data_IF_882770184928
#
_entry.id   IF_882770184928
#
_cell.length_a   1.000
_cell.length_b   1.000
_cell.length_c   1.000
_cell.angle_alpha   90.00
_cell.angle_beta   90.00
_cell.angle_gamma   90.00
#
_symmetry.space_group_name_H-M   'P 1'
#
loop_
_entity.id
_entity.type
_entity.pdbx_description
1 polymer ?
#
# COMPACT_ATOMS: atom_id res chain seq x y z
N UNK A 1 -11.07 -36.49 -7.41
CA UNK A 1 -12.07 -35.01 -7.40
C UNK A 1 -12.34 -34.33 -8.86
N UNK A 2 -13.58 -34.65 -9.12
CA UNK A 2 -13.93 -34.64 -10.53
C UNK A 2 -14.93 -32.89 -10.29
N UNK A 3 -14.55 -32.08 -10.24
CA UNK A 3 -14.93 -30.34 -10.26
C UNK A 3 -16.33 -30.47 -10.98
N UNK A 4 -17.31 -29.74 -10.28
CA UNK A 4 -18.36 -29.74 -11.91
C UNK A 4 -18.05 -29.27 -13.47
N UNK A 5 -18.79 -29.61 -14.26
CA UNK A 5 -18.64 -29.73 -15.54
C UNK A 5 -19.77 -28.70 -15.96
N UNK A 6 -19.74 -27.38 -16.26
CA UNK A 6 -21.11 -26.86 -17.10
C UNK A 6 -20.40 -25.86 -18.32
N UNK A 7 -21.87 -26.16 -19.19
CA UNK A 7 -21.32 -25.87 -20.60
C UNK A 7 -20.92 -24.68 -21.07
N UNK A 8 -21.27 -23.29 -19.96
CA UNK A 8 -21.07 -21.85 -20.39
C UNK A 8 -19.42 -21.27 -19.49
N UNK A 9 -19.15 -20.58 -19.93
CA UNK A 9 -18.12 -19.54 -19.52
C UNK A 9 -18.48 -19.10 -18.14
N UNK A 10 -17.85 -19.50 -16.96
CA UNK A 10 -17.97 -19.17 -15.43
C UNK A 10 -18.85 -19.78 -14.65
N UNK A 11 -18.43 -21.28 -14.49
CA UNK A 11 -19.51 -22.23 -13.97
C UNK A 11 -18.98 -22.44 -12.33
N UNK A 12 -17.56 -21.78 -11.97
CA UNK A 12 -16.92 -21.98 -10.91
C UNK A 12 -17.51 -20.24 -10.27
N UNK A 13 -18.27 -20.26 -9.18
CA UNK A 13 -18.62 -18.90 -8.83
C UNK A 13 -18.18 -18.70 -7.04
N UNK A 14 -17.68 -19.81 -6.74
CA UNK A 14 -16.89 -19.88 -5.60
C UNK A 14 -15.58 -20.98 -5.49
N UNK A 15 -14.76 -20.53 -4.57
CA UNK A 15 -12.88 -21.22 -4.70
C UNK A 15 -13.77 -22.62 -4.23
N UNK A 16 -13.61 -23.88 -4.72
CA UNK A 16 -13.64 -25.04 -4.29
C UNK A 16 -12.09 -25.89 -4.19
N UNK A 17 -11.82 -26.54 -2.37
CA UNK A 17 -11.23 -26.95 -2.41
C UNK A 17 -11.36 -28.54 -2.68
N UNK A 18 -10.07 -29.17 -2.93
CA UNK A 18 -10.35 -30.80 -3.07
C UNK A 18 -9.05 -31.33 -2.33
N UNK A 19 -9.19 -31.98 -1.31
CA UNK A 19 -7.97 -32.49 -1.06
C UNK A 19 -7.26 -33.47 -1.28
N UNK A 20 -6.06 -33.72 -1.97
CA UNK A 20 -5.36 -34.97 -2.84
C UNK A 20 -4.01 -35.59 -1.90
N UNK A 21 -4.22 -36.71 -1.66
CA UNK A 21 -3.10 -37.29 -1.11
C UNK A 21 -2.18 -38.50 -2.56
N UNK A 22 -1.41 -38.32 -2.71
CA UNK A 22 -0.29 -38.72 -3.05
C UNK A 22 0.41 -39.95 -2.52
N UNK A 23 0.07 -41.05 -3.51
CA UNK A 23 1.09 -41.92 -2.66
C UNK A 23 2.21 -42.15 -2.82
N UNK A 24 3.16 -41.82 -1.79
CA UNK A 24 4.34 -41.48 -1.76
C UNK A 24 4.64 -40.23 -0.89
N UNK A 25 3.72 -39.07 -1.63
CA UNK A 25 4.16 -38.10 -0.60
C UNK A 25 3.66 -38.29 0.36
N UNK A 26 4.64 -37.42 1.14
CA UNK A 26 3.80 -37.55 3.29
C UNK A 26 3.17 -36.22 3.28
N UNK A 27 3.07 -35.01 2.48
CA UNK A 27 2.26 -34.08 2.66
C UNK A 27 0.65 -34.05 1.76
N UNK A 28 -0.16 -33.23 2.71
CA UNK A 28 -1.49 -33.36 1.84
C UNK A 28 -1.72 -32.21 0.88
N UNK A 29 -1.75 -32.10 -0.24
CA UNK A 29 -2.22 -31.43 -1.58
C UNK A 29 -3.63 -31.13 -1.51
N UNK A 30 -3.52 -29.55 -1.26
CA UNK A 30 -4.93 -28.80 -1.77
C UNK A 30 -5.19 -28.09 -3.26
N UNK A 31 -5.81 -28.68 -3.76
CA UNK A 31 -6.55 -28.40 -5.42
C UNK A 31 -7.86 -27.37 -4.94
N UNK A 32 -7.25 -25.88 -5.11
CA UNK A 32 -7.90 -24.67 -5.20
C UNK A 32 -8.44 -24.61 -6.87
N UNK A 33 -9.76 -24.68 -7.06
CA UNK A 33 -10.61 -24.57 -8.39
C UNK A 33 -10.98 -22.83 -7.97
N UNK A 34 -10.61 -21.93 -9.08
CA UNK A 34 -10.91 -20.78 -8.71
C UNK A 34 -11.77 -20.64 -10.17
N UNK A 35 -12.58 -19.30 -9.69
CA UNK A 35 -13.02 -18.60 -11.13
C UNK A 35 -12.19 -18.18 -11.85
N UNK A 36 -12.71 -17.97 -13.30
CA UNK A 36 -12.30 -17.67 -14.43
C UNK A 36 -11.25 -16.57 -14.00
N UNK A 37 -10.30 -15.90 -14.07
CA UNK A 37 -9.12 -14.79 -13.84
C UNK A 37 -8.95 -14.31 -14.92
N UNK A 38 -9.79 -13.93 -15.84
CA UNK A 38 -9.61 -13.49 -17.33
C UNK A 38 -11.05 -13.43 -17.61
N UNK A 39 -11.91 -13.20 -17.02
CA UNK A 39 -13.31 -13.06 -17.46
C UNK A 39 -13.81 -11.45 -17.54
N UNK A 40 -13.98 -11.25 -19.01
CA UNK A 40 -13.75 -9.60 -19.25
C UNK A 40 -15.61 -9.46 -18.96
N UNK A 41 -16.16 -8.28 -17.58
CA UNK A 41 -17.20 -7.84 -17.40
C UNK A 41 -17.09 -7.49 -16.08
N UNK A 42 -18.02 -6.22 -16.10
CA UNK A 42 -18.44 -5.17 -14.59
C UNK A 42 -18.62 -5.88 -13.08
N UNK A 43 -19.40 -7.35 -13.77
CA UNK A 43 -19.56 -8.26 -12.57
C UNK A 43 -17.92 -9.32 -12.56
N UNK A 44 -17.50 -9.11 -13.27
CA UNK A 44 -15.94 -9.84 -13.24
C UNK A 44 -15.19 -9.09 -12.73
N UNK A 45 -14.59 -8.17 -12.08
CA UNK A 45 -13.68 -7.54 -11.69
C UNK A 45 -13.31 -7.74 -9.98
N UNK A 46 -15.04 -7.55 -9.16
CA UNK A 46 -14.47 -8.43 -8.19
C UNK A 46 -14.03 -9.84 -7.80
N UNK A 47 -14.98 -11.07 -9.03
CA UNK A 47 -13.85 -12.27 -8.79
C UNK A 47 -13.05 -12.65 -9.55
N UNK A 48 -12.22 -11.97 -10.73
CA UNK A 48 -10.82 -11.81 -10.84
C UNK A 48 -9.62 -10.90 -9.64
N UNK A 49 -10.19 -10.14 -9.02
CA UNK A 49 -9.45 -9.84 -8.17
C UNK A 49 -9.36 -11.00 -6.71
N UNK A 50 -10.30 -11.47 -6.75
CA UNK A 50 -10.55 -12.42 -5.77
C UNK A 50 -9.75 -14.12 -6.16
N UNK A 51 -9.46 -14.30 -7.52
CA UNK A 51 -8.88 -15.59 -7.52
C UNK A 51 -7.66 -15.18 -8.06
N UNK A 52 -7.26 -13.95 -8.48
CA UNK A 52 -5.75 -13.69 -8.11
C UNK A 52 -5.19 -13.26 -6.80
N UNK A 53 -6.00 -13.17 -5.65
CA UNK A 53 -5.41 -13.03 -4.43
C UNK A 53 -5.69 -14.36 -3.79
N UNK A 54 -6.32 -15.37 -4.07
CA UNK A 54 -6.36 -16.93 -4.42
C UNK A 54 -4.94 -17.51 -4.90
N UNK A 55 -4.78 -17.21 -5.81
CA UNK A 55 -3.54 -17.98 -7.27
C UNK A 55 -2.11 -17.06 -6.07
N UNK A 56 -2.38 -15.69 -5.67
CA UNK A 56 -1.01 -15.20 -4.62
C UNK A 56 -1.11 -15.78 -3.22
N UNK A 57 -2.24 -16.75 -2.93
CA UNK A 57 -1.66 -17.83 -1.77
C UNK A 57 -1.07 -18.94 -1.99
N UNK A 58 -1.16 -19.58 -3.16
CA UNK A 58 -0.56 -20.62 -3.77
C UNK A 58 0.59 -21.34 -4.09
N UNK A 59 1.22 -22.00 -3.31
CA UNK A 59 2.42 -22.56 -3.72
C UNK A 59 2.92 -23.23 -5.24
N UNK A 60 1.73 -23.34 -5.82
CA UNK A 60 2.08 -23.83 -7.07
C UNK A 60 0.51 -23.45 -8.31
N UNK A 61 1.13 -22.72 -9.26
CA UNK A 61 -0.02 -22.42 -9.83
C UNK A 61 -0.32 -23.33 -10.97
N UNK A 62 -1.47 -23.81 -11.47
CA UNK A 62 -1.65 -24.28 -12.85
C UNK A 62 -2.78 -23.54 -13.68
N UNK A 63 -1.60 -22.93 -14.34
CA UNK A 63 -2.73 -22.13 -15.62
C UNK A 63 -3.14 -22.51 -16.48
N UNK A 64 -4.39 -22.80 -16.82
CA UNK A 64 -5.51 -23.88 -17.51
C UNK A 64 -5.91 -22.32 -18.41
N UNK A 65 -5.29 -23.19 -20.02
CA UNK A 65 -5.39 -22.67 -21.48
C UNK A 65 -5.97 -23.82 -21.95
N UNK A 66 -7.56 -23.10 -23.25
CA UNK A 66 -7.86 -24.25 -24.24
C UNK A 66 -7.12 -24.12 -25.63
N UNK A 67 -6.93 -22.96 -26.11
CA UNK A 67 -6.38 -22.44 -27.42
C UNK A 67 -4.80 -21.99 -27.14
N UNK A 68 -4.50 -20.97 -27.92
CA UNK A 68 -2.80 -19.86 -28.00
C UNK A 68 -3.22 -18.44 -26.88
N UNK A 69 -2.42 -18.09 -26.09
CA UNK A 69 -2.46 -17.41 -25.40
C UNK A 69 -3.03 -16.14 -25.84
N UNK A 70 -4.42 -15.60 -25.13
CA UNK A 70 -4.78 -14.42 -25.27
C UNK A 70 -4.26 -13.45 -24.48
N UNK A 71 -4.03 -12.40 -25.00
CA UNK A 71 -3.41 -10.28 -24.30
C UNK A 71 -3.84 -10.85 -23.15
N UNK A 72 -5.05 -10.79 -22.38
CA UNK A 72 -5.63 -10.68 -21.01
C UNK A 72 -4.79 -11.87 -20.47
N UNK A 73 -5.06 -13.33 -20.47
CA UNK A 73 -4.28 -14.54 -20.34
C UNK A 73 -2.32 -13.97 -20.32
N UNK A 74 -2.02 -14.07 -20.91
CA UNK A 74 -0.71 -13.62 -21.38
C UNK A 74 -0.56 -11.86 -20.21
N UNK A 75 -1.25 -10.74 -20.18
CA UNK A 75 -0.91 -10.33 -18.84
C UNK A 75 -0.95 -10.85 -17.96
N UNK A 76 -1.84 -11.57 -16.86
CA UNK A 76 -2.04 -12.58 -15.94
C UNK A 76 -1.14 -13.24 -15.63
N UNK A 77 -0.69 -13.92 -16.34
CA UNK A 77 0.25 -15.27 -16.26
C UNK A 77 1.68 -14.44 -16.22
N UNK A 78 2.17 -13.16 -16.97
CA UNK A 78 3.13 -12.24 -16.23
C UNK A 78 3.30 -11.48 -14.90
N UNK A 79 2.03 -11.09 -14.09
CA UNK A 79 1.48 -10.60 -13.33
C UNK A 79 2.12 -11.40 -12.31
N UNK A 80 1.63 -12.79 -12.40
CA UNK A 80 2.06 -13.83 -11.22
C UNK A 80 3.49 -14.57 -11.17
N UNK A 81 4.15 -14.78 -12.53
CA UNK A 81 5.58 -15.12 -12.87
C UNK A 81 6.29 -13.51 -12.10
N UNK A 82 6.13 -12.64 -12.47
CA UNK A 82 6.74 -11.79 -11.96
C UNK A 82 6.25 -11.78 -10.49
N UNK A 83 5.62 -11.62 -9.73
CA UNK A 83 5.31 -11.85 -8.30
C UNK A 83 6.06 -13.02 -7.60
N UNK A 84 6.91 -13.72 -8.41
CA UNK A 84 7.79 -14.96 -8.05
C UNK A 84 6.71 -16.18 -7.95
N UNK A 85 5.56 -16.36 -8.60
CA UNK A 85 5.03 -17.60 -8.27
C UNK A 85 5.17 -18.31 -8.95
N UNK A 86 5.47 -19.94 -8.71
CA UNK A 86 6.26 -20.87 -10.00
C UNK A 86 4.52 -21.46 -9.99
N UNK A 87 4.43 -21.39 -11.96
CA UNK A 87 3.43 -21.77 -12.88
C UNK A 87 3.99 -22.85 -13.44
N UNK A 88 2.57 -23.94 -13.37
CA UNK A 88 2.91 -24.70 -14.92
C UNK A 88 1.76 -24.13 -15.84
N UNK A 89 2.00 -23.93 -17.20
CA UNK A 89 0.95 -23.61 -18.23
C UNK A 89 0.65 -25.03 -18.74
N UNK A 90 -0.80 -24.68 -18.91
CA UNK A 90 -1.44 -26.07 -19.14
C UNK A 90 -3.06 -25.97 -20.22
N UNK A 91 -2.04 -26.78 -21.49
CA UNK A 91 -3.01 -26.51 -22.49
C UNK A 91 -4.13 -27.92 -22.80
N UNK A 92 -5.13 -27.43 -22.26
CA UNK A 92 -6.33 -28.30 -22.26
C UNK A 92 -7.05 -28.38 -23.84
N UNK A 93 -7.91 -30.11 -23.55
CA UNK A 93 -8.61 -30.06 -24.72
C UNK A 93 -7.46 -30.47 -26.12
N UNK A 94 -6.04 -30.54 -25.95
CA UNK A 94 -5.52 -31.29 -26.98
C UNK A 94 -5.67 -32.43 -27.50
N UNK A 95 -6.92 -32.77 -27.56
CA UNK A 95 -7.86 -33.74 -28.11
C UNK A 95 -8.12 -33.22 -29.28
N UNK A 96 -8.45 -31.82 -29.82
CA UNK A 96 -9.05 -31.44 -30.68
C UNK A 96 -7.92 -31.42 -31.88
N UNK A 97 -6.70 -31.57 -31.29
CA UNK A 97 -5.41 -31.23 -32.65
C UNK A 97 -5.07 -32.14 -33.01
N UNK A 98 -4.55 -32.24 -34.42
CA UNK A 98 -3.52 -33.43 -35.21
C UNK A 98 -2.42 -32.98 -34.10
N UNK A 99 -1.74 -34.33 -33.95
CA UNK A 99 -0.12 -34.10 -33.58
C UNK A 99 0.84 -33.12 -34.10
N UNK A 100 0.65 -32.81 -35.09
CA UNK A 100 1.47 -32.12 -35.75
C UNK A 100 1.25 -30.44 -35.43
N UNK A 101 -0.29 -30.46 -35.82
CA UNK A 101 -0.34 -28.72 -34.84
C UNK A 101 -0.67 -29.00 -33.40
N UNK A 102 -0.18 -30.02 -32.46
CA UNK A 102 0.03 -29.93 -30.89
C UNK A 102 1.39 -29.12 -30.98
N UNK A 103 2.59 -30.42 -31.63
CA UNK A 103 3.33 -29.93 -31.42
C UNK A 103 4.04 -28.14 -31.91
N UNK A 104 3.47 -27.81 -33.31
CA UNK A 104 3.20 -26.38 -33.35
C UNK A 104 2.90 -25.20 -32.72
N UNK A 105 1.63 -25.61 -31.85
CA UNK A 105 1.02 -24.87 -30.98
C UNK A 105 1.69 -24.69 -29.59
N UNK A 106 2.69 -25.85 -29.08
CA UNK A 106 3.05 -26.25 -27.87
C UNK A 106 4.57 -25.28 -27.94
N UNK A 107 4.84 -25.19 -29.17
CA UNK A 107 6.50 -24.74 -29.25
C UNK A 107 6.11 -23.15 -29.15
N UNK A 108 5.28 -22.35 -29.96
CA UNK A 108 4.57 -21.32 -30.07
C UNK A 108 4.20 -20.70 -28.48
N UNK A 109 3.64 -21.82 -27.38
CA UNK A 109 3.23 -21.38 -26.41
C UNK A 109 4.99 -20.91 -25.12
N UNK A 110 5.61 -22.44 -25.55
CA UNK A 110 6.98 -21.98 -24.79
C UNK A 110 7.63 -20.84 -25.60
N UNK A 111 7.62 -20.36 -26.67
CA UNK A 111 8.18 -19.27 -27.25
C UNK A 111 7.78 -18.26 -26.76
N UNK A 112 6.21 -17.89 -26.24
CA UNK A 112 6.32 -16.84 -25.88
C UNK A 112 6.21 -16.85 -24.21
N UNK A 113 6.35 -17.72 -23.43
CA UNK A 113 6.65 -17.59 -21.89
C UNK A 113 7.97 -17.94 -21.64
N UNK A 114 9.00 -17.54 -22.50
CA UNK A 114 10.16 -17.65 -22.58
C UNK A 114 11.26 -16.84 -22.08
N UNK A 115 11.63 -16.33 -21.24
CA UNK A 115 12.65 -17.10 -20.87
C UNK A 115 11.60 -17.28 -19.05
N UNK A 116 10.41 -17.15 -18.68
CA UNK A 116 10.01 -16.78 -17.47
C UNK A 116 9.88 -18.36 -17.36
N UNK A 117 9.48 -19.01 -18.22
CA UNK A 117 8.82 -20.55 -17.76
C UNK A 117 9.59 -21.31 -18.59
N UNK A 118 9.78 -22.80 -17.55
CA UNK A 118 10.81 -23.60 -18.57
C UNK A 118 9.66 -23.92 -19.50
N UNK A 119 10.21 -24.59 -20.81
CA UNK A 119 9.58 -25.50 -21.74
C UNK A 119 8.83 -26.93 -20.80
N UNK A 120 9.15 -27.40 -19.73
CA UNK A 120 8.60 -28.34 -19.39
C UNK A 120 7.61 -28.17 -18.56
N UNK A 121 7.58 -27.18 -18.06
CA UNK A 121 6.53 -25.98 -17.34
C UNK A 121 4.84 -26.18 -18.17
N UNK A 122 5.10 -26.14 -19.07
CA UNK A 122 4.39 -26.32 -20.71
C UNK A 122 3.86 -27.41 -21.13
N UNK A 123 2.28 -27.96 -20.87
CA UNK A 123 2.10 -29.37 -20.46
C UNK A 123 0.94 -29.14 -21.54
N UNK A 124 0.47 -30.15 -22.12
CA UNK A 124 -0.65 -30.47 -23.11
C UNK A 124 -1.70 -31.51 -22.28
N UNK A 125 -2.96 -31.42 -22.16
CA UNK A 125 -3.68 -32.39 -21.56
C UNK A 125 -5.21 -32.24 -22.42
N UNK A 126 -6.08 -33.90 -21.75
CA UNK A 126 -7.14 -33.77 -22.17
C UNK A 126 -7.96 -34.17 -20.88
N UNK A 127 -8.65 -33.35 -20.12
CA UNK A 127 -9.19 -33.36 -19.55
C UNK A 127 -10.85 -34.42 -19.62
N UNK A 128 -11.39 -33.63 -20.62
CA UNK A 128 -12.55 -33.97 -20.99
C UNK A 128 -12.53 -34.30 -22.16
N UNK A 129 -12.21 -35.02 -22.61
CA UNK A 129 -11.99 -35.41 -24.52
C UNK A 129 -13.24 -35.43 -25.17
N UNK A 130 -13.70 -35.25 -26.20
CA UNK A 130 -14.83 -35.39 -27.65
C UNK A 130 -14.85 -36.49 -27.24
N UNK A 131 -16.43 -37.29 -27.87
CA UNK A 131 -16.71 -38.43 -28.45
C UNK A 131 -16.02 -38.31 -29.87
N UNK A 132 -15.95 -39.54 -30.08
CA UNK A 132 -15.62 -39.51 -31.66
C UNK A 132 -16.58 -40.59 -32.07
N UNK A 133 -16.67 -40.64 -33.29
CA UNK A 133 -17.98 -41.36 -34.52
C UNK A 133 -17.33 -42.82 -34.21
N UNK A 134 -17.74 -43.64 -33.92
CA UNK A 134 -17.13 -45.06 -34.06
C UNK A 134 -17.93 -45.89 -35.50
N UNK A 135 -17.17 -46.63 -36.28
CA UNK A 135 -17.29 -47.08 -37.10
C UNK A 135 -18.99 -48.19 -36.80
N UNK A 136 -19.68 -48.11 -37.58
CA UNK A 136 -20.86 -48.99 -37.38
C UNK A 136 -22.02 -48.17 -36.66
N UNK A 137 -21.49 -46.74 -36.31
CA UNK A 137 -23.22 -46.36 -35.27
C UNK A 137 -22.20 -45.53 -33.92
N UNK A 138 -22.76 -44.99 -33.25
CA UNK A 138 -22.52 -44.81 -32.45
C UNK A 138 -21.51 -43.60 -32.13
N UNK A 139 -21.51 -43.26 -30.90
CA UNK A 139 -20.28 -42.12 -30.23
C UNK A 139 -19.32 -43.41 -29.17
N UNK A 140 -17.98 -43.07 -29.19
CA UNK A 140 -16.82 -43.74 -28.69
C UNK A 140 -16.46 -42.49 -27.70
N UNK A 141 -16.53 -42.19 -26.38
CA UNK A 141 -16.44 -41.39 -24.73
C UNK A 141 -14.51 -42.02 -25.11
N UNK A 142 -13.43 -40.89 -25.29
CA UNK A 142 -12.49 -41.31 -25.17
C UNK A 142 -12.23 -40.78 -23.38
N UNK A 143 -11.23 -41.60 -23.33
CA UNK A 143 -10.73 -41.18 -22.04
C UNK A 143 -9.97 -39.94 -22.03
N UNK A 144 -9.47 -39.59 -20.53
CA UNK A 144 -9.33 -38.36 -19.85
C UNK A 144 -7.73 -38.17 -19.57
N UNK A 145 -6.78 -38.21 -20.61
CA UNK A 145 -4.92 -38.00 -20.63
C UNK A 145 -4.72 -36.90 -19.58
N UNK A 146 -4.57 -37.37 -18.72
CA UNK A 146 -3.95 -35.98 -17.51
C UNK A 146 -2.30 -36.72 -17.13
N UNK A 147 -1.84 -37.65 -17.83
CA UNK A 147 -0.67 -37.92 -17.58
C UNK A 147 0.83 -37.24 -17.89
N UNK A 148 0.68 -36.10 -18.36
CA UNK A 148 1.64 -35.52 -18.46
C UNK A 148 1.80 -34.38 -17.48
N UNK A 149 0.42 -33.74 -17.13
CA UNK A 149 0.15 -32.61 -16.18
C UNK A 149 1.00 -33.90 -14.46
N UNK A 150 0.47 -35.07 -14.62
CA UNK A 150 0.74 -35.80 -12.92
C UNK A 150 1.91 -35.96 -12.93
N UNK A 151 3.07 -36.45 -13.86
CA UNK A 151 4.08 -36.21 -14.05
C UNK A 151 4.85 -35.35 -13.67
N UNK A 152 4.53 -34.30 -14.48
CA UNK A 152 5.17 -32.95 -14.51
C UNK A 152 4.92 -32.54 -12.77
N UNK A 153 3.82 -32.43 -12.13
CA UNK A 153 3.22 -32.24 -10.65
C UNK A 153 4.38 -33.02 -9.95
N UNK A 154 4.57 -34.50 -10.38
CA UNK A 154 5.34 -35.58 -9.53
C UNK A 154 7.00 -35.39 -9.52
N UNK A 155 7.51 -34.36 -10.77
CA UNK A 155 8.62 -33.87 -10.43
C UNK A 155 9.03 -32.38 -9.85
N UNK A 156 8.19 -31.62 -10.02
CA UNK A 156 7.50 -30.90 -9.41
C UNK A 156 7.58 -30.69 -7.58
N UNK A 157 6.87 -31.28 -7.38
CA UNK A 157 6.58 -31.61 -5.67
C UNK A 157 8.18 -33.06 -5.31
N UNK A 158 9.00 -33.55 -6.26
CA UNK A 158 9.85 -34.13 -5.64
C UNK A 158 11.29 -33.76 -5.76
N UNK A 159 11.28 -32.63 -6.17
CA UNK A 159 12.61 -31.24 -6.43
C UNK A 159 12.44 -30.10 -5.72
N UNK A 160 11.33 -29.67 -5.64
CA UNK A 160 11.03 -28.28 -5.40
C UNK A 160 9.74 -28.08 -4.60
N UNK A 161 9.60 -28.99 -3.52
CA UNK A 161 7.89 -29.08 -2.76
C UNK A 161 8.41 -28.52 -1.31
N UNK A 162 9.66 -28.49 -1.21
CA UNK A 162 10.26 -27.66 0.31
C UNK A 162 10.30 -26.16 0.07
N UNK A 163 10.97 -26.07 -1.42
CA UNK A 163 10.67 -24.73 -1.81
C UNK A 163 10.02 -23.88 -2.42
N UNK A 164 8.80 -24.72 -2.66
CA UNK A 164 7.89 -23.95 -3.36
C UNK A 164 6.98 -23.13 -2.30
N UNK A 165 7.23 -23.96 -0.92
CA UNK A 165 6.03 -23.62 0.54
C UNK A 165 7.10 -22.93 1.21
N UNK A 166 8.32 -22.51 1.34
CA UNK A 166 9.37 -21.59 1.70
C UNK A 166 9.57 -20.43 1.19
N UNK A 167 9.03 -19.93 -0.51
CA UNK A 167 9.10 -19.07 -1.41
C UNK A 167 7.90 -18.27 -0.60
N UNK A 168 6.61 -19.13 -1.00
CA UNK A 168 5.22 -18.66 -0.89
C UNK A 168 5.14 -17.85 0.56
N UNK A 169 5.86 -18.77 1.28
CA UNK A 169 5.76 -18.01 3.12
C UNK A 169 6.63 -16.88 2.84
N UNK A 170 7.56 -16.98 2.25
CA UNK A 170 8.57 -15.59 2.49
C UNK A 170 7.10 -14.58 1.91
N UNK A 171 6.86 -14.41 0.86
CA UNK A 171 6.13 -13.68 0.33
C UNK A 171 5.00 -13.28 1.13
N UNK A 172 4.13 -14.38 1.51
CA UNK A 172 3.29 -14.34 2.17
C UNK A 172 3.92 -12.79 3.70
N UNK A 173 4.52 -13.37 4.37
CA UNK A 173 4.99 -12.73 5.47
C UNK A 173 5.88 -11.29 5.29
N UNK A 174 6.27 -11.36 3.77
CA UNK A 174 6.85 -9.73 3.56
C UNK A 174 5.41 -8.94 3.30
N UNK A 175 4.52 -9.67 2.59
CA UNK A 175 3.19 -8.76 2.23
C UNK A 175 2.66 -8.55 3.87
N UNK A 176 2.46 -9.46 5.06
CA UNK A 176 1.95 -9.30 6.18
C UNK A 176 2.55 -8.00 7.02
N UNK A 177 4.08 -8.43 6.64
CA UNK A 177 4.70 -7.13 7.34
C UNK A 177 4.71 -5.77 6.96
N UNK A 178 4.52 -5.35 5.61
CA UNK A 178 4.53 -4.10 4.32
C UNK A 178 3.22 -3.88 5.47
N UNK A 179 2.01 -4.58 4.98
CA UNK A 179 0.53 -4.22 5.48
C UNK A 179 0.82 -3.22 6.87
N UNK A 180 1.10 -4.77 7.91
CA UNK A 180 1.45 -4.13 9.51
C UNK A 180 2.23 -2.83 9.51
N UNK A 181 3.31 -2.68 8.81
CA UNK A 181 4.00 -1.63 9.18
C UNK A 181 3.14 -0.17 8.21
N UNK A 182 2.38 -0.61 7.60
CA UNK A 182 1.67 0.67 6.97
C UNK A 182 0.73 0.94 7.64
N UNK A 183 -0.56 0.41 8.50
CA UNK A 183 -1.19 0.59 9.48
C UNK A 183 -0.47 1.22 10.86
N UNK A 184 0.60 0.01 11.21
CA UNK A 184 1.15 0.90 12.32
C UNK A 184 1.67 2.65 11.65
N UNK A 185 1.77 2.75 10.92
CA UNK A 185 2.31 4.35 10.21
C UNK A 185 1.30 5.11 10.03
N UNK A 186 -0.02 4.48 9.55
CA UNK A 186 -1.38 5.32 9.48
C UNK A 186 -1.40 6.22 11.00
N UNK A 187 -1.61 5.06 11.73
CA UNK A 187 -1.87 5.16 13.21
C UNK A 187 -1.21 5.76 13.89
N UNK A 188 -0.30 5.95 13.87
CA UNK A 188 0.98 6.75 14.31
C UNK A 188 0.88 8.59 13.78
N UNK A 189 0.61 8.43 12.26
CA UNK A 189 0.19 9.43 11.79
C UNK A 189 -1.03 10.67 12.55
N UNK A 190 -1.61 9.84 12.29
CA UNK A 190 -3.00 10.42 12.76
C UNK A 190 -3.02 11.00 14.22
N UNK A 191 -2.31 9.88 15.44
CA UNK A 191 -1.48 10.20 16.37
C UNK A 191 -1.26 11.72 16.66
N UNK A 192 0.17 11.80 15.89
CA UNK A 192 1.15 12.43 15.81
C UNK A 192 -0.12 14.12 15.25
N UNK A 193 -0.72 13.67 14.46
CA UNK A 193 -1.92 15.02 13.94
C UNK A 193 -2.26 15.33 14.87
N UNK A 194 -3.22 14.54 15.44
CA UNK A 194 -4.18 15.29 16.95
C UNK A 194 -3.09 15.79 17.88
N UNK A 195 -2.01 15.33 17.93
CA UNK A 195 -0.81 16.41 19.28
C UNK A 195 -0.51 17.66 18.61
N UNK A 196 -0.23 17.32 17.40
CA UNK A 196 0.13 18.66 16.78
C UNK A 196 -0.79 19.47 16.67
N UNK A 197 -2.25 19.16 16.57
CA UNK A 197 -3.73 20.29 15.92
C UNK A 197 -3.86 20.18 17.53
N UNK A 198 -3.50 20.17 18.71
CA UNK A 198 -3.68 20.27 19.74
C UNK A 198 -2.84 21.55 20.30
N UNK A 199 -1.66 21.22 19.92
CA UNK A 199 -0.68 22.08 20.69
C UNK A 199 -0.63 23.66 19.54
N UNK A 200 -0.78 23.21 18.22
CA UNK A 200 -1.15 24.79 17.58
C UNK A 200 -1.95 25.53 18.20
N UNK A 201 -3.28 24.92 18.69
CA UNK A 201 -3.65 25.90 18.94
C UNK A 201 -3.90 25.97 20.48
N UNK A 202 -3.33 25.69 21.77
CA UNK A 202 -3.15 25.79 22.66
C UNK A 202 -1.62 26.88 22.41
N UNK A 203 -0.78 26.89 21.47
CA UNK A 203 0.08 27.88 21.44
C UNK A 203 -0.35 29.14 20.91
N UNK A 204 -1.79 28.99 19.78
CA UNK A 204 -2.44 30.22 19.31
C UNK A 204 -2.63 30.94 20.61
N UNK A 205 -3.68 30.12 21.06
CA UNK A 205 -4.33 30.74 22.54
C UNK A 205 -3.57 32.28 23.47
N UNK A 206 -1.97 31.20 23.67
CA UNK A 206 -1.42 31.93 24.49
C UNK A 206 -0.72 32.47 23.71
N UNK A 207 -0.17 32.82 22.50
CA UNK A 207 0.03 33.88 21.84
C UNK A 207 -0.88 35.59 21.63
N UNK A 208 -1.95 34.95 21.09
CA UNK A 208 -2.62 35.86 21.30
C UNK A 208 -3.34 36.79 22.41
N UNK A 209 -2.97 35.86 23.81
CA UNK A 209 -2.93 37.26 25.07
C UNK A 209 -1.84 37.38 25.80
N UNK A 210 -0.92 37.55 25.39
CA UNK A 210 0.54 37.93 25.59
C UNK A 210 0.33 39.41 25.03
N UNK A 211 0.90 40.27 26.20
CA UNK A 211 0.91 42.00 25.32
C UNK A 211 2.83 42.62 25.08
N UNK A 212 3.65 41.41 25.16
CA UNK A 212 4.80 41.48 25.68
C UNK A 212 6.16 41.02 24.87
N UNK A 213 6.89 41.32 23.91
CA UNK A 213 7.58 41.56 22.54
C UNK A 213 8.88 40.89 23.69
N UNK A 214 9.24 39.40 23.45
CA UNK A 214 10.79 38.80 23.84
C UNK A 214 10.34 38.39 25.55
N UNK A 215 8.91 38.37 25.80
CA UNK A 215 8.83 36.56 27.27
C UNK A 215 8.25 36.10 26.31
N UNK A 216 7.25 35.82 25.37
CA UNK A 216 6.56 35.20 24.43
C UNK A 216 6.90 33.69 24.11
N UNK A 217 8.49 33.11 24.04
CA UNK A 217 9.25 32.28 23.77
C UNK A 217 9.62 31.31 24.57
N UNK A 218 9.34 31.71 25.80
CA UNK A 218 9.39 30.88 27.24
C UNK A 218 8.12 30.45 27.80
N UNK A 219 7.23 30.96 27.91
CA UNK A 219 5.84 29.82 28.05
C UNK A 219 5.56 29.14 27.08
N UNK A 220 5.58 29.90 25.44
CA UNK A 220 5.56 28.73 24.39
C UNK A 220 6.71 27.38 24.37
N UNK A 221 8.04 27.98 24.97
CA UNK A 221 8.80 26.76 25.16
C UNK A 221 8.64 25.17 25.66
N UNK A 222 7.87 25.67 26.87
CA UNK A 222 7.44 24.13 28.06
C UNK A 222 6.00 23.78 27.34
N UNK A 223 5.09 24.33 26.57
CA UNK A 223 4.16 23.92 25.41
C UNK A 223 4.69 23.22 24.38
N UNK A 224 6.07 23.78 23.51
CA UNK A 224 6.09 23.10 22.68
C UNK A 224 7.21 22.11 22.87
N UNK A 225 7.99 22.09 24.45
CA UNK A 225 8.19 21.14 24.53
C UNK A 225 7.96 19.67 25.07
N UNK A 226 6.58 20.07 25.29
CA UNK A 226 5.65 18.74 25.82
C UNK A 226 4.98 18.07 24.64
N UNK A 227 4.66 19.11 24.04
CA UNK A 227 4.47 18.65 22.08
C UNK A 227 5.48 17.28 21.76
N UNK A 228 6.85 17.90 21.92
CA UNK A 228 8.20 17.14 21.57
C UNK A 228 8.20 15.42 21.89
N UNK A 229 7.73 15.77 23.67
CA UNK A 229 7.61 14.27 24.45
C UNK A 229 6.24 13.56 24.00
N UNK A 230 5.46 14.38 23.72
CA UNK A 230 4.11 13.35 23.69
C UNK A 230 4.45 12.66 21.93
N UNK A 231 4.76 13.58 21.12
CA UNK A 231 5.19 13.06 19.91
C UNK A 231 6.32 11.81 19.70
N UNK A 232 6.99 11.75 20.67
CA UNK A 232 8.63 10.79 20.75
C UNK A 232 7.89 9.52 21.33
N UNK A 233 6.85 9.67 22.18
CA UNK A 233 5.81 8.33 22.73
C UNK A 233 5.11 7.90 21.96
N UNK A 234 4.56 8.59 20.08
CA UNK A 234 4.12 8.01 19.35
C UNK A 234 4.80 6.94 18.68
N UNK A 235 6.15 7.58 18.55
CA UNK A 235 7.30 6.29 17.75
C UNK A 235 8.41 5.78 18.39
N UNK A 236 8.06 5.75 19.77
CA UNK A 236 8.55 4.75 20.73
C UNK A 236 9.75 4.82 20.98
N UNK A 237 9.76 6.66 21.35
CA UNK A 237 10.90 7.20 22.21
C UNK A 237 10.67 7.86 23.18
N UNK A 238 11.57 7.64 24.69
CA UNK A 238 11.78 8.28 25.17
C UNK A 238 12.61 9.31 25.28
N UNK A 239 11.99 10.59 25.38
CA UNK A 239 12.46 11.97 25.24
C UNK A 239 12.36 12.67 26.64
N UNK A 240 12.53 13.27 27.33
CA UNK A 240 12.95 14.26 28.72
C UNK A 240 12.13 15.61 27.83
N UNK A 241 11.54 16.15 28.94
CA UNK A 241 11.67 17.43 28.99
C UNK A 241 12.47 18.26 28.58
N UNK A 242 13.88 18.47 28.79
CA UNK A 242 14.68 19.34 29.24
C UNK A 242 15.23 18.46 27.42
N UNK A 243 15.41 17.77 26.66
CA UNK A 243 15.85 17.35 25.67
C UNK A 243 14.67 17.80 24.87
N UNK A 244 13.33 17.75 25.40
CA UNK A 244 12.19 18.51 24.27
C UNK A 244 12.15 19.68 24.39
N UNK A 245 12.52 20.38 25.15
CA UNK A 245 13.03 22.14 25.14
C UNK A 245 14.08 22.44 24.56
N UNK A 246 15.28 21.60 24.26
CA UNK A 246 16.42 21.63 23.46
C UNK A 246 16.35 21.68 22.06
N UNK A 247 15.21 20.70 21.52
CA UNK A 247 14.82 19.96 20.41
C UNK A 247 14.05 20.93 19.97
N UNK A 248 13.00 21.82 20.52
CA UNK A 248 12.11 22.74 20.39
C UNK A 248 13.05 24.02 20.16
N UNK A 249 13.48 24.59 20.88
CA UNK A 249 14.43 25.88 20.57
C UNK A 249 15.46 25.57 19.02
N UNK A 250 15.74 24.35 18.97
CA UNK A 250 16.87 24.31 17.55
C UNK A 250 15.76 24.98 16.32
N UNK A 251 14.83 24.03 16.86
CA UNK A 251 13.81 24.13 15.18
C UNK A 251 12.98 25.93 15.25
N UNK A 252 13.05 26.18 16.43
CA UNK A 252 12.76 27.57 16.52
C UNK A 252 14.09 28.34 16.04
N UNK A 253 15.15 28.07 16.00
CA UNK A 253 16.33 28.90 15.54
C UNK A 253 16.22 29.00 14.19
N UNK A 254 16.30 27.45 13.63
CA UNK A 254 16.14 26.94 12.34
C UNK A 254 15.11 27.69 11.61
N UNK A 255 13.65 27.75 12.15
CA UNK A 255 12.88 28.49 11.39
C UNK A 255 13.36 30.57 11.34
N UNK A 256 13.78 30.66 12.24
CA UNK A 256 14.28 32.08 12.76
C UNK A 256 15.11 32.40 11.58
N UNK A 257 16.13 31.61 11.87
CA UNK A 257 17.46 31.72 10.44
C UNK A 257 17.38 31.54 9.30
N UNK A 258 16.52 30.96 8.80
CA UNK A 258 15.59 30.90 7.46
C UNK A 258 14.89 31.58 7.14
N UNK A 259 14.56 32.80 7.74
CA UNK A 259 14.11 34.09 7.86
C UNK A 259 12.18 33.49 7.45
N UNK A 260 11.46 32.41 7.88
CA UNK A 260 10.34 31.72 7.32
C UNK A 260 9.34 32.19 8.34
N UNK A 261 10.08 33.01 9.67
CA UNK A 261 9.29 34.11 10.53
C UNK A 261 9.20 35.35 9.87
N UNK A 262 9.76 35.89 8.74
CA UNK A 262 9.65 37.54 8.30
C UNK A 262 8.75 37.01 6.53
N UNK A 263 8.67 35.74 6.08
CA UNK A 263 7.59 35.60 5.03
C UNK A 263 6.26 35.48 5.97
N UNK A 264 5.78 35.50 7.26
CA UNK A 264 4.72 35.58 8.02
C UNK A 264 4.35 36.91 8.45
N UNK A 265 5.46 37.63 8.53
CA UNK A 265 5.67 39.49 9.06
C UNK A 265 4.63 39.98 7.43
N UNK A 266 5.02 39.59 6.61
CA UNK A 266 4.80 40.19 5.03
C UNK A 266 3.56 40.01 5.25
N UNK A 267 2.59 39.65 5.81
CA UNK A 267 0.87 38.94 5.54
C UNK A 267 0.49 39.77 6.14
N UNK A 268 1.20 40.31 7.71
CA UNK A 268 0.53 41.86 8.68
C UNK A 268 0.40 43.08 7.66
N UNK A 269 1.57 43.24 6.42
CA UNK A 269 1.32 44.12 5.46
C UNK A 269 -0.12 44.87 4.68
N UNK A 270 -1.11 43.44 4.57
CA UNK A 270 -2.19 43.71 3.94
C UNK A 270 -3.29 43.92 4.75
N UNK A 271 -2.80 44.42 5.79
CA UNK A 271 -4.56 44.83 6.19
C UNK A 271 -4.28 45.71 7.25
N UNK A 272 -3.98 46.89 7.47
CA UNK A 272 -2.87 48.02 8.13
C UNK A 272 -3.93 49.33 7.78
N UNK A 273 -5.72 49.40 8.46
CA UNK A 273 -6.39 50.58 8.03
C UNK A 273 -6.45 50.42 9.38
N UNK A 274 -6.42 51.91 10.19
CA UNK A 274 -6.50 52.48 11.89
C UNK A 274 -7.75 52.20 12.36
N UNK A 275 -8.37 51.58 13.15
CA UNK A 275 -9.26 51.61 14.25
C UNK A 275 -9.38 50.15 14.85
N UNK A 276 -10.04 50.27 16.42
CA UNK A 276 -9.96 49.45 17.39
C UNK A 276 -9.71 47.62 16.72
N UNK A 277 -10.91 47.33 15.84
CA UNK A 277 -10.99 46.44 15.03
C UNK A 277 -9.81 46.14 14.36
N UNK A 278 -9.12 46.62 14.12
CA UNK A 278 -7.56 46.26 13.65
C UNK A 278 -6.52 45.39 14.82
N UNK A 279 -6.60 45.91 16.23
CA UNK A 279 -5.81 45.61 17.18
C UNK A 279 -6.51 43.91 17.44
N UNK A 280 -7.57 43.48 17.03
CA UNK A 280 -8.13 42.63 17.60
C UNK A 280 -7.86 42.11 16.43
N UNK A 281 -8.15 42.07 14.99
CA UNK A 281 -7.49 41.39 13.69
C UNK A 281 -6.24 41.33 13.61
N UNK A 282 -5.46 41.91 14.28
CA UNK A 282 -4.10 42.06 14.75
C UNK A 282 -3.14 40.57 15.71
N UNK A 283 -3.94 40.28 16.51
CA UNK A 283 -3.79 39.82 17.41
C UNK A 283 -4.08 38.39 16.79
N UNK A 284 -5.38 38.01 16.38
CA UNK A 284 -5.61 36.89 15.88
C UNK A 284 -4.85 36.59 14.56
N UNK A 285 -4.46 37.70 13.99
CA UNK A 285 -3.36 36.93 12.56
C UNK A 285 -2.13 36.74 13.23
N UNK A 286 -1.66 36.93 14.22
CA UNK A 286 -0.18 36.85 15.23
C UNK A 286 -0.43 35.29 15.60
N UNK A 287 -1.53 35.23 16.29
CA UNK A 287 -2.29 33.54 16.76
C UNK A 287 -2.31 32.97 15.62
N UNK A 288 -2.71 32.94 14.15
CA UNK A 288 -2.75 31.78 13.13
C UNK A 288 -1.04 31.99 12.49
N UNK A 289 -0.07 33.13 12.54
CA UNK A 289 1.30 32.29 12.34
C UNK A 289 1.77 31.84 12.98
N UNK A 290 1.38 31.88 14.48
CA UNK A 290 2.00 31.19 15.56
C UNK A 290 1.81 29.69 15.39
N UNK A 291 0.55 29.33 15.28
CA UNK A 291 -0.40 28.09 15.19
C UNK A 291 0.19 26.97 14.02
N UNK A 292 0.19 28.23 12.89
CA UNK A 292 1.12 27.77 11.61
C UNK A 292 2.54 27.53 11.74
N UNK A 293 3.29 27.79 12.79
CA UNK A 293 4.56 27.72 12.66
C UNK A 293 4.90 26.11 13.69
N UNK A 294 3.98 26.60 14.65
CA UNK A 294 4.00 24.97 15.66
C UNK A 294 3.48 24.31 15.15
N UNK A 295 2.48 23.89 13.75
CA UNK A 295 2.34 23.24 12.82
C UNK A 295 3.40 22.48 11.82
N UNK A 296 4.01 23.47 11.63
CA UNK A 296 5.31 23.05 10.56
C UNK A 296 6.54 22.57 11.84
N UNK A 297 7.07 23.16 12.91
CA UNK A 297 7.52 22.66 13.80
C UNK A 297 6.87 20.88 14.20
N UNK A 298 5.86 20.75 14.82
CA UNK A 298 5.35 19.19 14.82
C UNK A 298 5.30 18.23 13.58
N UNK A 299 5.32 19.09 12.56
CA UNK A 299 5.61 18.52 11.09
C UNK A 299 7.16 17.77 11.06
N UNK A 300 7.50 18.39 11.53
CA UNK A 300 9.30 18.29 11.00
C UNK A 300 9.63 17.19 12.62
N UNK A 301 9.57 17.60 13.30
CA UNK A 301 9.74 16.67 14.59
C UNK A 301 8.91 15.31 14.31
N UNK A 302 8.16 15.21 13.73
CA UNK A 302 7.13 14.31 13.50
C UNK A 302 8.40 12.73 11.98
N UNK A 303 9.11 14.05 11.37
CA UNK A 303 9.99 13.24 10.20
C UNK A 303 10.73 12.80 11.47
N UNK A 304 11.78 13.43 12.22
CA UNK A 304 12.81 13.24 12.60
C UNK A 304 12.97 11.99 13.56
N UNK A 305 11.41 11.77 14.52
CA UNK A 305 11.31 10.29 14.95
C UNK A 305 11.09 9.42 14.20
N UNK A 306 10.57 9.68 13.05
CA UNK A 306 10.27 8.54 11.96
C UNK A 306 11.31 8.07 11.62
N UNK A 307 12.33 9.11 11.11
CA UNK A 307 14.07 8.77 10.96
C UNK A 307 14.49 8.30 12.28
N UNK A 308 14.33 7.44 13.32
CA UNK A 308 15.03 7.55 14.56
C UNK A 308 15.67 8.05 14.93
N UNK A 309 15.35 9.37 15.20
CA UNK A 309 16.02 10.42 16.06
C UNK A 309 16.69 10.92 15.24
N UNK A 310 16.69 11.22 13.92
CA UNK A 310 17.87 11.91 12.98
C UNK A 310 17.30 12.70 11.60
N UNK A 311 18.12 14.01 11.44
CA UNK A 311 17.20 14.78 10.28
C UNK A 311 17.53 14.41 9.19
N UNK A 312 18.03 13.36 8.83
CA UNK A 312 19.06 12.88 7.50
C UNK A 312 20.61 13.81 7.40
N UNK A 313 20.67 13.41 5.98
CA UNK A 313 21.91 13.73 5.57
C UNK A 313 22.10 15.58 5.55
N UNK A 314 20.99 16.17 4.73
CA UNK A 314 19.92 17.28 4.62
C UNK A 314 20.54 18.26 5.65
N UNK A 315 20.52 17.88 6.92
CA UNK A 315 19.77 18.01 8.61
C UNK A 315 18.67 18.61 8.69
N UNK A 316 18.84 19.46 9.69
CA UNK A 316 17.04 19.66 10.17
C UNK A 316 16.97 21.19 9.61
N UNK A 317 17.51 22.11 8.66
CA UNK A 317 17.22 22.60 8.43
C UNK A 317 16.42 22.73 6.63
N UNK A 318 16.90 21.55 5.98
CA UNK A 318 16.16 21.12 4.70
C UNK A 318 14.89 20.56 5.25
N UNK A 319 15.07 19.78 6.40
CA UNK A 319 13.32 19.54 6.94
C UNK A 319 12.64 19.83 7.09
N UNK A 320 13.00 21.33 7.29
CA UNK A 320 11.88 22.22 7.96
C UNK A 320 11.41 23.31 6.60
N UNK A 321 12.72 23.50 5.95
CA UNK A 321 12.05 24.03 4.76
C UNK A 321 11.56 23.33 4.02
N UNK A 322 11.36 22.17 4.12
CA UNK A 322 10.48 21.10 2.85
C UNK A 322 8.75 21.17 3.74
N UNK A 323 8.94 20.81 5.16
CA UNK A 323 7.67 20.90 5.72
C UNK A 323 7.26 22.07 5.36
N UNK A 324 7.66 23.43 5.08
CA UNK A 324 6.76 24.62 5.55
C UNK A 324 6.50 24.84 3.70
N UNK A 325 7.52 24.28 3.11
CA UNK A 325 7.13 24.66 1.47
C UNK A 325 5.72 23.60 1.14
N UNK A 326 5.98 22.11 1.65
CA UNK A 326 4.87 21.16 1.94
C UNK A 326 3.00 22.06 2.04
N UNK A 327 3.30 23.09 3.38
CA UNK A 327 2.16 23.34 3.86
C UNK A 327 2.08 24.49 3.45
N UNK A 328 2.51 25.24 2.27
CA UNK A 328 3.32 26.66 2.00
C UNK A 328 1.78 26.75 0.77
N UNK A 329 1.57 25.43 0.75
CA UNK A 329 0.82 26.25 -1.04
C UNK A 329 -0.50 26.98 -0.84
N UNK A 330 -1.20 28.53 -1.51
CA UNK A 330 -1.68 29.18 -1.38
C UNK A 330 -3.15 28.83 -0.39
N UNK A 331 -3.60 27.57 -1.20
CA UNK A 331 -4.91 27.06 -0.56
C UNK A 331 -4.83 27.05 0.50
N UNK A 332 -4.21 25.82 1.51
CA UNK A 332 -3.74 25.29 2.70
C UNK A 332 -3.29 26.27 3.77
N UNK A 333 -2.72 27.39 3.32
CA UNK A 333 -2.30 28.42 3.96
C UNK A 333 -3.52 29.17 4.20
N UNK A 334 -3.88 30.13 3.05
CA UNK A 334 -5.01 30.60 3.50
C UNK A 334 -6.58 29.90 4.17
N UNK A 335 -6.71 28.29 3.86
CA UNK A 335 -7.58 27.98 4.35
C UNK A 335 -7.47 27.66 6.21
N UNK A 336 -6.05 27.57 6.41
CA UNK A 336 -5.35 27.87 8.24
C UNK A 336 -5.61 28.80 8.45
N UNK A 337 -5.22 29.76 7.84
CA UNK A 337 -4.87 31.26 8.65
C UNK A 337 -6.57 31.76 8.50
N UNK A 338 -7.88 31.08 7.62
CA UNK A 338 -9.30 31.76 7.91
C UNK A 338 -9.33 30.99 9.05
N UNK A 339 -9.18 29.49 9.47
CA UNK A 339 -9.69 29.04 10.39
C UNK A 339 -9.39 29.39 11.64
N UNK A 340 -8.04 29.61 11.65
CA UNK A 340 -7.23 29.76 12.96
C UNK A 340 -7.71 31.57 13.59
N UNK A 341 -8.20 32.44 12.76
CA UNK A 341 -9.04 33.90 13.06
C UNK A 341 -9.81 33.54 13.62
N UNK A 342 -10.87 32.55 12.96
CA UNK A 342 -11.86 32.13 13.47
C UNK A 342 -12.13 31.70 14.92
N UNK A 343 -10.90 30.87 15.29
CA UNK A 343 -11.26 29.76 16.40
C UNK A 343 -10.34 31.33 17.85
N UNK A 344 -9.59 32.03 17.29
CA UNK A 344 -8.90 33.01 17.92
C UNK A 344 -9.71 34.53 18.31
N UNK A 345 -10.32 34.47 17.42
CA UNK A 345 -11.49 35.90 17.89
C UNK A 345 -11.98 35.64 19.29
N UNK A 346 -12.90 34.75 19.42
CA UNK A 346 -13.67 34.51 20.77
C UNK A 346 -12.46 34.43 21.86
N UNK A 347 -11.65 33.84 21.56
CA UNK A 347 -11.01 33.94 23.33
C UNK A 347 -10.24 35.24 23.48
N UNK A 348 -10.01 36.49 22.63
CA UNK A 348 -9.41 37.94 22.62
C UNK A 348 -10.61 38.58 23.09
N UNK A 349 -11.88 37.97 23.25
CA UNK A 349 -13.03 38.83 23.45
C UNK A 349 -12.98 38.54 24.81
N UNK A 350 -13.12 37.72 25.57
CA UNK A 350 -13.89 37.12 27.06
C UNK A 350 -12.76 38.08 27.77
N UNK A 351 -11.53 38.62 27.47
CA UNK A 351 -10.97 39.52 28.20
C UNK A 351 -10.79 40.90 28.31
N UNK A 352 -11.83 41.43 27.38
CA UNK A 352 -11.76 42.94 27.00
C UNK A 352 -12.82 44.15 28.25
#
# INVERSE_FOLDING_TARGET
PVGEVGAAMGTTQTDQTYTWQLPKISRQIQLIDTPGIAEAGVAGTEREQAARETAAGADLIFFVVDDDLRQSEYKVLQGLTTMGKRLVLVLNKADRYPQADLEILLEKLRSRVAPTLSPDDVVAVAALPQPLPQVGGGWLQMRPNLLPLKARLADLLRQDGETLIADNLLLQTQQIGNSARQLIDSERQAQADAIIDRYQWLGAGAIAVTPLPGLDFLATAAINAQMVVELSKVYGFEVSLEEGKALALSVAKTLTGLGLVKGTVDILALGLQTNLATMVAGRALKGASGAYLTRIAGKSFVEYFRQNQNWGDGGMGVVVEQQFRLNQRDVLMQAFIKEAISRVIPLTQEQS
#
